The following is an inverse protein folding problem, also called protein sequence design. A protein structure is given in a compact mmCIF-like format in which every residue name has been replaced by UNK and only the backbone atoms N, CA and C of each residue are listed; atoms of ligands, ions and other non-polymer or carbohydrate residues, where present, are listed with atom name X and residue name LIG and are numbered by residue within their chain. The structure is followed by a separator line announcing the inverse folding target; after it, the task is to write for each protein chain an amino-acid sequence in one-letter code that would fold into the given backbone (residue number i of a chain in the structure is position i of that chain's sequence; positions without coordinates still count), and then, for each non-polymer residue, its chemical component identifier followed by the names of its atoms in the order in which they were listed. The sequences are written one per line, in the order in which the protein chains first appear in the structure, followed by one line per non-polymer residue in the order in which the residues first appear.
data_IF_621029458651
#
_entry.id   IF_621029458651
#
_cell.length_a   1.000
_cell.length_b   1.000
_cell.length_c   1.000
_cell.angle_alpha   90.00
_cell.angle_beta   90.00
_cell.angle_gamma   90.00
#
_symmetry.space_group_name_H-M   'P 1'
#
loop_
_entity.id
_entity.type
_entity.pdbx_description
1 polymer ?
#
# COMPACT_ATOMS: atom_id res chain seq x y z
N UNK A 1 18.59 12.66 1.34
CA UNK A 1 16.80 12.42 1.46
C UNK A 1 16.54 12.31 2.98
N UNK A 2 15.72 12.94 3.39
CA UNK A 2 15.32 12.81 4.86
C UNK A 2 14.99 10.82 4.69
N UNK A 3 14.56 10.24 5.56
CA UNK A 3 14.35 8.52 5.86
C UNK A 3 13.00 9.19 6.91
N UNK A 4 12.43 9.32 7.11
CA UNK A 4 11.13 9.99 7.53
C UNK A 4 9.95 10.00 7.02
N UNK A 5 8.66 9.94 7.50
CA UNK A 5 7.40 10.23 6.62
C UNK A 5 7.45 11.41 6.44
N UNK A 6 7.70 12.58 6.66
CA UNK A 6 7.67 13.57 5.94
C UNK A 6 6.14 14.23 6.52
N UNK A 7 5.65 15.33 5.98
CA UNK A 7 4.28 15.81 6.68
C UNK A 7 3.58 15.46 6.66
N UNK A 8 2.97 14.25 6.99
CA UNK A 8 1.33 13.94 7.00
C UNK A 8 0.67 14.76 8.00
N UNK A 9 -0.97 14.35 7.51
CA UNK A 9 -1.90 15.00 8.42
C UNK A 9 -2.29 13.72 9.23
N UNK A 10 -2.26 12.25 8.86
CA UNK A 10 -2.47 11.68 9.57
C UNK A 10 -1.55 11.50 10.09
N UNK A 11 -0.34 11.80 10.78
CA UNK A 11 0.25 11.76 11.87
C UNK A 11 0.25 12.83 12.94
N UNK A 12 -0.30 14.18 12.15
CA UNK A 12 -0.38 15.37 13.17
C UNK A 12 -1.80 15.23 14.03
N UNK A 13 -2.92 14.00 13.53
CA UNK A 13 -4.17 14.32 14.11
C UNK A 13 -4.11 12.71 15.02
N UNK A 14 -3.41 11.98 14.85
CA UNK A 14 -2.78 10.81 15.75
C UNK A 14 -1.34 10.24 15.77
N UNK A 15 -0.98 10.69 17.41
CA UNK A 15 0.07 10.68 18.02
C UNK A 15 0.31 9.23 18.27
N UNK A 16 -0.51 8.03 18.38
CA UNK A 16 -0.03 6.89 18.11
C UNK A 16 0.51 6.41 16.78
N UNK A 17 -0.14 6.57 15.81
CA UNK A 17 0.36 6.78 14.55
C UNK A 17 1.94 7.39 14.31
N UNK A 18 2.02 8.70 15.16
CA UNK A 18 2.80 8.95 14.70
C UNK A 18 4.23 8.58 15.77
N UNK A 19 4.21 8.24 16.89
CA UNK A 19 5.43 6.93 17.45
C UNK A 19 5.61 5.86 16.61
N UNK A 20 4.28 5.04 16.39
CA UNK A 20 4.40 4.12 15.82
C UNK A 20 5.36 4.06 14.25
N UNK A 21 5.31 5.03 13.97
CA UNK A 21 6.01 5.14 12.50
C UNK A 21 7.44 5.73 12.60
N UNK A 22 7.54 6.25 13.60
CA UNK A 22 8.90 7.04 14.36
C UNK A 22 10.01 6.51 13.56
N UNK A 23 10.63 4.72 13.98
CA UNK A 23 11.67 4.09 13.89
C UNK A 23 11.42 3.31 11.91
N UNK A 24 10.36 3.95 11.53
CA UNK A 24 10.21 3.30 10.32
C UNK A 24 11.09 3.68 9.32
N UNK A 25 11.99 2.89 7.83
CA UNK A 25 12.51 4.23 6.97
C UNK A 25 11.70 4.08 5.74
N UNK A 26 11.49 5.15 5.49
CA UNK A 26 10.63 5.78 4.31
C UNK A 26 11.70 5.97 3.03
N UNK A 27 12.50 6.09 3.51
CA UNK A 27 13.76 5.89 1.83
C UNK A 27 13.12 5.26 0.74
N UNK A 28 13.05 3.73 0.70
CA UNK A 28 12.97 3.04 0.01
C UNK A 28 10.94 3.30 -1.09
N UNK A 29 10.29 4.10 -0.29
CA UNK A 29 9.23 4.93 -0.94
C UNK A 29 9.51 5.97 -1.63
N UNK A 30 10.03 6.77 -1.14
CA UNK A 30 10.55 7.95 -1.60
C UNK A 30 11.19 7.49 -2.81
N UNK A 31 12.30 6.82 -3.07
CA UNK A 31 13.11 6.18 -4.62
C UNK A 31 12.17 5.68 -5.16
N UNK A 32 11.07 4.63 -5.27
CA UNK A 32 10.01 4.16 -5.44
C UNK A 32 9.33 5.14 -6.34
N UNK A 33 8.77 6.36 -5.60
CA UNK A 33 8.02 6.98 -6.27
C UNK A 33 8.70 8.21 -7.27
N UNK A 34 10.03 8.63 -6.83
CA UNK A 34 10.84 9.21 -8.04
C UNK A 34 11.09 8.80 -9.32
N UNK A 35 11.35 6.98 -9.15
CA UNK A 35 11.37 6.02 -10.51
C UNK A 35 10.02 6.18 -11.12
N UNK A 36 8.83 5.96 -10.92
CA UNK A 36 7.63 5.99 -11.04
C UNK A 36 7.50 7.54 -11.71
N UNK A 37 7.69 8.43 -10.99
CA UNK A 37 7.68 9.70 -11.79
C UNK A 37 8.61 10.05 -13.07
N UNK A 38 9.97 9.40 -12.98
CA UNK A 38 10.61 9.42 -13.96
C UNK A 38 10.53 8.50 -15.31
N UNK A 39 9.95 7.10 -14.82
CA UNK A 39 9.88 6.25 -16.11
C UNK A 39 8.50 6.42 -16.81
N UNK A 40 7.54 6.69 -15.71
CA UNK A 40 5.85 6.82 -16.06
C UNK A 40 4.96 8.31 -16.43
N UNK A 41 5.88 9.26 -15.75
CA UNK A 41 5.26 10.45 -15.49
C UNK A 41 4.15 10.65 -15.42
N UNK A 42 3.80 9.70 -13.70
CA UNK A 42 3.00 9.52 -13.12
C UNK A 42 3.13 9.43 -11.57
N UNK A 43 1.94 10.23 -10.91
CA UNK A 43 1.99 9.76 -9.26
C UNK A 43 1.70 7.99 -9.16
N UNK A 44 2.41 7.93 -7.85
CA UNK A 44 1.84 6.75 -7.05
C UNK A 44 0.50 6.28 -6.78
N UNK A 45 -0.03 7.06 -6.65
CA UNK A 45 -1.68 7.26 -6.25
C UNK A 45 -2.35 7.84 -7.11
N UNK A 46 -3.92 7.89 -6.83
CA UNK A 46 -4.31 8.81 -8.21
C UNK A 46 -4.59 10.32 -6.92
N UNK A 47 -4.27 10.76 -7.98
CA UNK A 47 -4.79 12.54 -7.25
C UNK A 47 -5.95 12.86 -6.99
N UNK A 48 -6.91 12.65 -7.44
CA UNK A 48 -8.15 12.89 -7.40
C UNK A 48 -8.74 12.02 -6.25
N UNK A 49 -9.83 12.67 -4.85
CA UNK A 49 -10.35 11.83 -3.99
C UNK A 49 -11.20 10.61 -4.86
N UNK A 50 -11.84 10.69 -5.56
CA UNK A 50 -12.04 10.02 -6.47
C UNK A 50 -11.71 8.54 -6.73
N UNK A 51 -11.79 7.46 -6.83
CA UNK A 51 -11.03 5.88 -7.17
C UNK A 51 -11.48 5.86 -8.81
N UNK A 52 -12.57 6.87 -9.07
CA UNK A 52 -12.62 6.02 -10.76
C UNK A 52 -11.73 6.43 -11.51
N UNK A 53 -11.22 5.99 -12.04
CA UNK A 53 -9.86 5.20 -13.24
C UNK A 53 -8.88 4.54 -12.31
N UNK A 54 -8.46 4.46 -11.26
CA UNK A 54 -7.63 3.88 -10.34
C UNK A 54 -7.48 2.86 -10.35
N UNK A 55 -6.25 1.87 -11.10
CA UNK A 55 -6.20 0.51 -10.18
C UNK A 55 -6.03 -0.02 -9.26
N UNK A 56 -6.76 -0.93 -9.19
CA UNK A 56 -6.82 -1.90 -7.41
C UNK A 56 -5.70 -3.11 -7.54
N UNK A 57 -5.18 -2.79 -6.36
CA UNK A 57 -4.14 -4.27 -5.82
C UNK A 57 -4.43 -4.44 -4.65
N UNK A 58 -3.62 -5.67 -4.37
CA UNK A 58 -4.12 -6.44 -3.07
C UNK A 58 -2.59 -6.08 -2.62
N UNK A 59 -2.68 -6.00 -0.98
CA UNK A 59 -1.13 -5.89 -0.50
C UNK A 59 -1.50 -7.02 0.59
N UNK A 60 -0.61 -8.40 1.30
CA UNK A 60 -0.86 -8.87 1.77
C UNK A 60 0.40 -8.77 2.77
N UNK A 61 0.07 -8.56 4.47
CA UNK A 61 0.93 -8.86 5.87
C UNK A 61 0.95 -10.06 5.86
N UNK A 62 2.12 -10.54 5.79
CA UNK A 62 2.60 -12.07 6.26
C UNK A 62 3.23 -11.87 7.70
N UNK A 63 4.29 -10.98 7.90
CA UNK A 63 4.66 -10.40 9.09
C UNK A 63 4.74 -9.06 9.45
N UNK A 64 4.26 -8.98 10.53
CA UNK A 64 4.32 -7.38 11.10
C UNK A 64 4.04 -7.06 12.97
N UNK A 65 5.23 -6.07 13.06
CA UNK A 65 5.26 -6.12 14.65
C UNK A 65 4.24 -5.03 15.32
N UNK A 66 2.90 -4.59 14.67
CA UNK A 66 2.16 -3.86 15.05
C UNK A 66 0.67 -3.76 14.51
N UNK A 67 -0.19 -3.37 15.24
CA UNK A 67 -2.17 -3.67 14.88
C UNK A 67 -1.92 -3.38 13.46
N UNK A 68 -2.39 -4.18 12.20
CA UNK A 68 -2.78 -3.75 11.25
C UNK A 68 -4.45 -3.49 11.10
N UNK A 69 -4.62 -1.85 10.56
CA UNK A 69 -5.78 -1.14 10.61
C UNK A 69 -5.55 -0.82 8.93
N UNK A 70 -6.30 0.04 8.31
CA UNK A 70 -6.52 0.59 7.00
C UNK A 70 -5.27 1.65 7.16
N UNK A 71 -4.90 2.39 8.23
CA UNK A 71 -4.28 3.53 8.65
C UNK A 71 -2.72 2.80 8.77
N UNK A 72 -2.64 1.94 9.09
CA UNK A 72 -1.07 1.66 9.56
C UNK A 72 -1.06 0.53 8.21
N UNK A 73 -2.06 0.21 7.68
CA UNK A 73 -1.21 -0.63 6.37
C UNK A 73 -1.22 0.70 4.89
N UNK A 74 -2.29 1.98 5.52
CA UNK A 74 -1.58 2.88 4.00
C UNK A 74 -0.10 3.68 4.67
N UNK A 75 0.06 3.66 6.00
CA UNK A 75 1.39 4.10 6.32
C UNK A 75 2.92 3.11 5.88
N UNK A 76 2.53 1.98 5.61
CA UNK A 76 3.52 0.66 5.52
C UNK A 76 3.24 0.96 3.76
N UNK A 77 2.34 0.91 3.08
CA UNK A 77 2.27 1.39 1.41
C UNK A 77 2.97 2.68 1.37
N UNK A 78 3.00 3.96 2.03
CA UNK A 78 3.86 5.05 2.30
C UNK A 78 5.12 4.64 2.31
N UNK A 79 5.05 3.87 3.38
CA UNK A 79 6.87 3.58 2.95
C UNK A 79 7.91 2.84 2.52
N UNK A 80 6.99 1.67 1.59
CA UNK A 80 7.25 1.21 0.61
C UNK A 80 7.34 1.90 -1.08
N UNK A 81 6.07 2.66 -1.09
CA UNK A 81 5.79 2.92 -2.28
C UNK A 81 5.91 4.52 -2.87
N UNK A 82 6.07 4.93 -1.10
CA UNK A 82 5.64 6.49 -1.37
C UNK A 82 4.43 6.99 -1.75
N UNK A 83 3.78 8.21 -2.31
CA UNK A 83 2.51 8.44 -2.13
C UNK A 83 2.04 9.66 -1.01
N UNK A 84 0.88 9.41 -0.81
CA UNK A 84 0.64 9.92 0.43
C UNK A 84 -0.52 8.81 1.20
N UNK A 85 -0.66 8.52 2.19
CA UNK A 85 -1.23 7.62 2.66
C UNK A 85 -2.79 7.54 2.45
N UNK A 86 -3.40 8.90 2.70
CA UNK A 86 -4.79 8.67 2.03
C UNK A 86 -5.07 8.35 0.57
N UNK A 87 -4.28 8.77 -0.24
CA UNK A 87 -4.23 8.51 -1.55
C UNK A 87 -4.48 7.10 -2.03
N UNK A 88 -4.13 5.96 -1.24
CA UNK A 88 -4.02 5.07 -1.97
C UNK A 88 -5.44 3.84 -1.17
N UNK A 89 -6.54 4.72 -0.62
CA UNK A 89 -7.74 4.10 -0.40
C UNK A 89 -7.96 2.98 0.25
N UNK A 90 -7.16 2.51 1.14
CA UNK A 90 -7.06 1.36 1.99
C UNK A 90 -8.20 1.05 2.33
N UNK A 91 -8.65 -0.39 1.66
CA UNK A 91 -9.82 -0.68 2.23
C UNK A 91 -9.74 -2.18 2.71
N UNK A 92 -9.89 -2.44 4.12
CA UNK A 92 -10.12 -3.72 4.85
C UNK A 92 -10.49 -4.89 4.04
N UNK A 93 -9.74 -6.04 3.52
CA UNK A 93 -10.49 -7.49 2.79
C UNK A 93 -10.57 -8.69 3.95
N UNK A 94 -9.70 -8.50 4.43
CA UNK A 94 -9.44 -10.08 5.53
C UNK A 94 -8.37 -9.42 6.63
N UNK A 95 -8.26 -10.48 7.68
CA UNK A 95 -7.44 -10.13 8.76
C UNK A 95 -6.18 -9.71 8.36
N UNK A 96 -5.42 -9.92 7.14
CA UNK A 96 -4.22 -9.65 6.48
C UNK A 96 -4.00 -8.69 5.25
N UNK A 97 -5.21 -9.11 4.66
CA UNK A 97 -5.42 -8.20 3.50
C UNK A 97 -5.81 -7.04 3.15
N UNK A 98 -5.43 -6.01 2.46
CA UNK A 98 -5.80 -4.90 2.49
C UNK A 98 -5.42 -5.00 0.51
N UNK A 99 -6.98 -4.25 0.31
CA UNK A 99 -7.28 -3.54 -1.17
C UNK A 99 -6.87 -2.41 -1.05
N UNK A 100 -6.13 -1.82 -1.80
CA UNK A 100 -5.64 -0.75 -2.01
C UNK A 100 -5.62 0.15 -3.68
N UNK A 101 -5.54 1.12 -4.25
CA UNK A 101 -5.27 1.83 -5.59
C UNK A 101 -4.07 2.49 -5.92
N UNK A 102 -3.67 2.11 -7.28
CA UNK A 102 -2.49 3.18 -7.27
C UNK A 102 -3.09 3.72 -8.79
N UNK A 103 -2.27 5.10 -8.96
CA UNK A 103 -2.85 6.51 -9.85
C UNK A 103 -3.76 5.40 -11.33
N UNK A 104 -2.67 4.11 -11.91
CA UNK A 104 -2.77 3.20 -12.77
C UNK A 104 -2.40 2.25 -13.20
N UNK A 105 -2.87 1.46 -14.29
CA UNK A 105 -2.32 0.10 -14.55
C UNK A 105 -0.65 -0.18 -14.71
N UNK A 106 -0.17 0.93 -15.17
CA UNK A 106 1.43 0.77 -15.58
C UNK A 106 2.08 0.92 -13.82
N UNK A 107 1.74 1.89 -13.23
CA UNK A 107 1.82 2.34 -11.82
C UNK A 107 1.50 0.71 -10.97
N UNK A 108 0.38 0.30 -11.51
CA UNK A 108 0.09 -1.44 -10.43
C UNK A 108 0.91 -2.23 -11.19
N UNK A 109 1.52 -2.63 -12.46
CA UNK A 109 2.24 -3.69 -12.82
C UNK A 109 3.95 -3.35 -11.85
N UNK A 110 4.21 -1.96 -11.90
CA UNK A 110 5.69 -2.06 -11.33
C UNK A 110 5.40 -2.18 -9.66
N UNK A 111 4.68 -2.34 -8.87
CA UNK A 111 4.08 -1.91 -7.84
C UNK A 111 4.43 -3.77 -7.52
N UNK A 112 3.39 -4.49 -8.22
CA UNK A 112 3.79 -5.89 -8.54
C UNK A 112 5.44 -6.47 -8.65
N UNK A 113 6.01 -6.44 -9.49
CA UNK A 113 6.99 -6.25 -9.51
C UNK A 113 7.87 -6.19 -8.54
N UNK A 114 7.80 -5.66 -7.80
CA UNK A 114 8.35 -5.76 -6.27
C UNK A 114 8.27 -6.78 -5.54
N UNK A 115 7.09 -8.05 -5.77
CA UNK A 115 6.28 -8.80 -5.50
C UNK A 115 6.39 -8.34 -3.76
N UNK A 116 7.70 -8.60 -3.19
CA UNK A 116 7.45 -8.37 -1.79
C UNK A 116 8.55 -7.37 -1.52
N UNK A 117 7.87 -6.43 -0.12
CA UNK A 117 8.65 -5.46 0.55
C UNK A 117 8.93 -5.99 1.98
N UNK A 118 10.39 -5.93 2.58
CA UNK A 118 10.82 -6.24 3.91
C UNK A 118 11.44 -5.33 4.63
N UNK A 119 10.94 -5.04 5.79
CA UNK A 119 11.04 -4.10 6.62
C UNK A 119 11.64 -4.95 8.41
N UNK A 120 12.33 -4.36 8.98
CA UNK A 120 12.32 -4.47 10.19
C UNK A 120 10.99 -4.76 11.19
N UNK A 121 10.12 -4.06 10.69
CA UNK A 121 8.73 -4.05 10.91
C UNK A 121 7.73 -4.74 10.64
N UNK A 122 7.98 -5.31 8.71
CA UNK A 122 6.44 -6.38 8.79
C UNK A 122 6.89 -6.72 7.06
N UNK A 123 6.86 -7.22 6.53
CA UNK A 123 6.53 -8.52 5.50
C UNK A 123 5.35 -7.52 4.61
N UNK A 124 5.46 -7.17 3.73
CA UNK A 124 4.25 -6.67 2.44
C UNK A 124 4.30 -7.52 1.35
N UNK A 125 3.65 -8.47 0.23
CA UNK A 125 3.26 -8.97 -1.02
C UNK A 125 2.17 -8.16 -1.40
N UNK A 126 2.37 -7.72 -2.67
CA UNK A 126 1.73 -7.21 -3.72
C UNK A 126 1.12 -8.16 -4.89
N UNK A 127 -0.14 -7.93 -4.60
CA UNK A 127 -1.01 -8.69 -5.81
C UNK A 127 -1.55 -8.02 -6.89
N UNK A 128 -2.31 -8.09 -7.78
CA UNK A 128 -3.08 -7.71 -8.58
C UNK A 128 -4.57 -7.99 -7.99
N UNK A 129 -5.37 -6.85 -8.01
CA UNK A 129 -6.75 -7.29 -7.70
C UNK A 129 -7.58 -7.69 -8.05
N UNK A 130 -8.44 -8.90 -8.10
CA UNK A 130 -8.77 -10.36 -8.69
C UNK A 130 -7.68 -11.37 -9.18
N UNK A 131 -6.95 -10.99 -8.10
CA UNK A 131 -5.90 -12.42 -8.01
C UNK A 131 -6.42 -13.64 -7.35
N UNK A 132 -7.58 -13.04 -6.70
CA UNK A 132 -8.21 -13.81 -5.97
C UNK A 132 -9.59 -13.44 -5.32
N UNK A 133 -10.67 -13.07 -6.40
CA UNK A 133 -11.23 -13.38 -7.96
C UNK A 133 -11.90 -13.09 -8.32
N UNK A 134 -13.06 -13.73 -9.68
CA UNK A 134 -14.66 -13.75 -9.42
C UNK A 134 -14.94 -15.28 -8.80
N UNK A 135 -14.06 -15.69 -8.22
CA UNK A 135 -14.56 -17.22 -7.65
C UNK A 135 -14.76 -17.96 -6.76
N UNK A 136 -14.00 -17.12 -5.74
CA UNK A 136 -13.70 -17.48 -4.29
C UNK A 136 -14.79 -17.93 -3.68
N UNK A 137 -16.14 -17.57 -3.88
CA UNK A 137 -17.66 -18.35 -3.49
C UNK A 137 -18.08 -19.18 -4.08
N UNK A 138 -17.27 -19.63 -5.36
CA UNK A 138 -18.35 -20.36 -6.13
C UNK A 138 -16.54 -21.57 -5.62
N UNK A 139 -15.86 -21.55 -5.84
CA UNK A 139 -14.52 -22.72 -4.79
C UNK A 139 -15.06 -22.94 -3.50
N UNK A 140 -15.22 -21.54 -3.11
CA UNK A 140 -15.79 -22.57 -1.32
C UNK A 140 -17.10 -23.61 -1.41
N UNK A 141 -17.52 -23.45 -2.47
CA UNK A 141 -18.96 -24.95 -2.51
C UNK A 141 -18.50 -26.03 -3.29
N UNK A 142 -17.44 -26.29 -4.29
CA UNK A 142 -16.73 -27.24 -4.74
C UNK A 142 -15.94 -27.87 -3.82
N UNK A 143 -15.79 -28.20 -2.90
CA UNK A 143 -14.96 -28.70 -1.56
C UNK A 143 -16.26 -29.55 -0.22
N UNK A 144 -17.64 -28.56 -0.28
CA UNK A 144 -18.34 -30.16 0.06
C UNK A 144 -19.39 -31.24 -0.58
#
# INVERSE_FOLDING_TARGET
MSTGPGDLLELREDEHLAELVKSWNFLPGKIFQKNILYNYRSSVHHPSSSPSGAFHMLAVFRRYTFRLSESSASLALHACLGGTPAGFHVTYQSKRHFRFSVANKRVGLAVRDLRRVTTDQFDVYFHLWRDGGANSQQEARRWD
#
